data_IF_259628831578
#
_entry.id   IF_259628831578
#
_cell.length_a   1.000
_cell.length_b   1.000
_cell.length_c   1.000
_cell.angle_alpha   90.00
_cell.angle_beta   90.00
_cell.angle_gamma   90.00
#
_symmetry.space_group_name_H-M   'P 1'
#
loop_
_entity.id
_entity.type
_entity.pdbx_description
1 polymer ?
#
# COMPACT_ATOMS: atom_id res chain seq x y z
N UNK A 1 -9.13 -25.87 -10.16
CA UNK A 1 -7.82 -25.76 -10.62
C UNK A 1 -7.15 -24.73 -10.94
N UNK A 2 -6.83 -23.68 -10.11
CA UNK A 2 -5.99 -22.19 -10.13
C UNK A 2 -5.62 -22.10 -11.55
N UNK A 3 -6.07 -21.40 -12.05
CA UNK A 3 -5.68 -20.92 -13.74
C UNK A 3 -4.18 -20.61 -13.48
N UNK A 4 -3.15 -20.61 -13.94
CA UNK A 4 -1.51 -20.26 -13.66
C UNK A 4 -1.77 -18.78 -14.72
N UNK A 5 -2.16 -17.99 -14.28
CA UNK A 5 -1.73 -16.55 -15.30
C UNK A 5 -0.72 -15.85 -14.92
N UNK A 6 0.16 -16.06 -16.42
CA UNK A 6 1.78 -14.91 -16.12
C UNK A 6 1.56 -14.18 -15.81
N UNK A 7 1.98 -13.63 -14.56
CA UNK A 7 1.26 -12.66 -14.50
C UNK A 7 2.33 -10.86 -15.19
N UNK A 8 1.48 -9.88 -14.81
CA UNK A 8 2.77 -8.66 -15.89
C UNK A 8 3.93 -8.72 -15.31
N UNK A 9 4.11 -8.80 -14.42
CA UNK A 9 5.39 -8.96 -13.27
C UNK A 9 6.27 -10.06 -14.21
N UNK A 10 6.30 -11.09 -14.50
CA UNK A 10 6.83 -11.98 -15.24
C UNK A 10 7.16 -11.89 -16.36
N UNK A 11 6.01 -11.43 -17.18
CA UNK A 11 6.25 -11.10 -18.43
C UNK A 11 7.16 -9.51 -18.83
N UNK A 12 7.07 -8.82 -18.04
CA UNK A 12 8.02 -7.57 -18.34
C UNK A 12 9.52 -8.06 -17.56
N UNK A 13 9.73 -8.57 -16.93
CA UNK A 13 11.31 -9.19 -16.33
C UNK A 13 11.71 -10.24 -17.34
N UNK A 14 10.73 -11.31 -18.00
CA UNK A 14 11.37 -11.52 -19.23
C UNK A 14 12.00 -10.67 -20.74
N UNK A 15 11.07 -9.94 -20.72
CA UNK A 15 11.15 -8.72 -21.95
C UNK A 15 12.44 -8.24 -21.63
N UNK A 16 12.63 -7.73 -20.08
CA UNK A 16 13.47 -6.83 -20.23
C UNK A 16 14.83 -7.96 -20.32
N UNK A 17 14.89 -9.03 -19.57
CA UNK A 17 16.46 -9.59 -19.86
C UNK A 17 16.57 -10.16 -21.08
N UNK A 18 16.00 -10.28 -21.66
CA UNK A 18 15.95 -10.42 -23.40
C UNK A 18 16.44 -9.25 -23.91
N UNK A 19 16.14 -7.94 -23.80
CA UNK A 19 16.68 -6.82 -24.49
C UNK A 19 17.80 -6.33 -23.67
N UNK A 20 17.66 -6.29 -22.86
CA UNK A 20 19.47 -6.45 -21.96
C UNK A 20 20.80 -7.01 -22.52
N UNK A 21 20.31 -8.13 -22.30
CA UNK A 21 21.60 -9.48 -23.26
C UNK A 21 21.43 -8.91 -24.91
N UNK A 22 20.30 -8.50 -25.48
CA UNK A 22 20.71 -7.96 -26.92
C UNK A 22 21.53 -6.88 -26.69
N UNK A 23 21.09 -6.10 -26.34
CA UNK A 23 21.49 -4.83 -26.01
C UNK A 23 23.01 -5.19 -26.11
N UNK A 24 23.96 -5.58 -24.94
CA UNK A 24 24.83 -6.12 -24.68
C UNK A 24 25.69 -7.23 -25.86
N UNK A 25 25.20 -7.66 -26.19
CA UNK A 25 25.39 -8.31 -27.87
C UNK A 25 25.78 -7.80 -28.63
N UNK A 26 24.75 -6.72 -28.63
CA UNK A 26 24.86 -5.51 -30.11
C UNK A 26 26.26 -4.69 -30.08
N UNK A 27 26.76 -4.36 -28.38
CA UNK A 27 27.94 -4.03 -27.98
C UNK A 27 29.23 -5.00 -27.82
N UNK A 28 29.05 -6.29 -28.40
CA UNK A 28 30.17 -7.44 -28.47
C UNK A 28 30.52 -7.48 -26.61
N UNK A 29 29.81 -6.95 -25.90
CA UNK A 29 30.31 -7.11 -24.31
C UNK A 29 30.52 -8.81 -24.05
N UNK A 30 31.83 -8.76 -23.18
CA UNK A 30 31.58 -10.28 -22.60
C UNK A 30 30.99 -10.25 -21.85
N UNK A 31 30.04 -11.66 -21.61
CA UNK A 31 29.61 -12.27 -20.47
C UNK A 31 27.76 -11.63 -20.46
N UNK A 32 27.67 -11.00 -21.66
CA UNK A 32 26.29 -10.62 -21.97
C UNK A 32 25.20 -10.77 -21.60
N UNK A 33 25.59 -12.57 -20.91
CA UNK A 33 23.85 -13.06 -20.20
C UNK A 33 23.57 -12.40 -18.90
N UNK A 34 24.82 -11.72 -18.33
CA UNK A 34 25.07 -11.14 -17.05
C UNK A 34 24.15 -9.94 -17.18
N UNK A 35 23.99 -9.06 -18.44
CA UNK A 35 23.12 -7.63 -18.36
C UNK A 35 21.84 -8.08 -18.13
N UNK A 36 21.19 -9.40 -18.63
CA UNK A 36 19.97 -10.17 -18.54
C UNK A 36 19.98 -10.44 -16.91
N UNK A 37 20.79 -10.73 -15.88
CA UNK A 37 20.67 -11.52 -14.74
C UNK A 37 20.74 -10.45 -13.75
N UNK A 38 21.26 -8.79 -14.24
CA UNK A 38 21.60 -7.65 -13.72
C UNK A 38 20.21 -7.16 -14.37
N UNK A 39 19.00 -7.15 -15.37
CA UNK A 39 18.13 -6.76 -15.41
C UNK A 39 17.13 -7.29 -14.76
N UNK A 40 17.30 -8.57 -14.57
CA UNK A 40 15.85 -9.84 -13.83
C UNK A 40 16.08 -9.20 -12.47
N UNK A 41 17.20 -8.95 -11.90
CA UNK A 41 17.53 -8.56 -10.56
C UNK A 41 16.80 -6.34 -9.79
N UNK A 42 16.71 -6.22 -10.91
CA UNK A 42 16.06 -4.56 -10.96
C UNK A 42 14.90 -4.41 -11.51
N UNK A 43 13.93 -5.57 -11.83
CA UNK A 43 12.65 -5.29 -11.80
C UNK A 43 12.46 -5.41 -10.51
N UNK A 44 11.50 -3.94 -9.78
CA UNK A 44 10.64 -4.18 -8.62
C UNK A 44 9.14 -4.22 -8.69
N UNK A 45 8.66 -4.13 -8.00
CA UNK A 45 6.74 -3.97 -7.44
C UNK A 45 6.65 -2.49 -7.90
N UNK A 46 7.54 -1.66 -7.76
CA UNK A 46 7.40 0.10 -7.69
C UNK A 46 8.38 0.64 -8.16
N UNK A 47 8.18 1.62 -9.02
CA UNK A 47 9.07 2.58 -9.74
C UNK A 47 10.24 3.39 -8.83
N UNK A 48 9.74 3.65 -7.08
CA UNK A 48 10.71 4.34 -6.42
C UNK A 48 11.49 2.87 -6.12
N UNK A 49 11.29 1.90 -5.89
CA UNK A 49 11.91 0.50 -5.02
C UNK A 49 13.06 0.59 -6.61
N UNK A 50 12.64 0.50 -7.45
CA UNK A 50 13.39 -0.06 -8.96
C UNK A 50 14.67 0.94 -9.03
N UNK A 51 14.51 2.19 -8.70
CA UNK A 51 14.99 3.36 -8.71
C UNK A 51 16.35 3.01 -7.39
N UNK A 52 15.52 3.02 -6.03
CA UNK A 52 16.36 2.41 -5.13
C UNK A 52 17.40 1.39 -5.04
N UNK A 53 16.66 0.22 -5.50
CA UNK A 53 17.11 -1.23 -6.01
C UNK A 53 18.85 -0.90 -7.00
N UNK A 54 18.38 0.17 -7.45
CA UNK A 54 19.59 -0.03 -9.15
C UNK A 54 20.72 0.99 -8.39
N UNK A 55 20.24 1.97 -7.74
CA UNK A 55 21.44 2.65 -7.09
C UNK A 55 21.79 2.08 -5.97
N UNK A 56 21.35 1.21 -4.84
CA UNK A 56 22.38 0.21 -3.67
C UNK A 56 23.02 -0.97 -4.74
N UNK A 57 22.77 -1.27 -6.03
CA UNK A 57 23.03 -2.22 -6.39
C UNK A 57 24.33 -1.58 -7.30
N UNK A 58 24.50 -0.23 -7.79
CA UNK A 58 25.29 0.20 -8.69
C UNK A 58 27.00 0.27 -7.58
N UNK A 59 25.88 1.35 -6.54
CA UNK A 59 27.46 1.61 -5.26
C UNK A 59 28.15 0.23 -4.57
N UNK A 60 27.06 -0.86 -4.29
CA UNK A 60 27.71 -1.75 -3.76
C UNK A 60 29.11 -2.73 -5.25
N UNK A 61 28.13 -2.85 -6.21
CA UNK A 61 29.06 -2.82 -7.40
C UNK A 61 30.04 -2.32 -7.78
N UNK A 62 30.00 -1.15 -7.68
CA UNK A 62 31.55 -0.55 -7.57
C UNK A 62 32.46 -1.04 -6.49
N UNK A 63 31.96 -1.01 -5.29
CA UNK A 63 32.82 -0.96 -3.98
C UNK A 63 32.79 -2.59 -4.36
N UNK A 64 32.37 -3.86 -4.67
CA UNK A 64 33.21 -4.72 -4.82
C UNK A 64 34.31 -5.00 -6.26
N UNK A 65 34.20 -4.10 -6.86
CA UNK A 65 34.87 -4.17 -7.91
C UNK A 65 36.38 -3.44 -7.11
N UNK A 66 36.33 -2.64 -6.25
CA UNK A 66 37.43 -1.88 -5.66
C UNK A 66 37.82 -2.75 -4.67
N UNK A 67 37.16 -3.82 -3.94
CA UNK A 67 37.47 -4.74 -2.90
C UNK A 67 38.13 -5.92 -4.59
N UNK A 68 37.77 -6.39 -4.89
CA UNK A 68 38.16 -7.26 -6.06
C UNK A 68 39.78 -7.07 -6.56
N UNK A 69 39.73 -5.68 -7.19
CA UNK A 69 41.48 -5.14 -7.42
C UNK A 69 41.95 -5.17 -6.50
N UNK A 70 41.99 -4.89 -4.93
CA UNK A 70 42.67 -5.02 -3.92
C UNK A 70 42.90 -6.07 -3.75
N UNK A 71 41.67 -7.07 -3.86
CA UNK A 71 42.29 -8.34 -3.03
C UNK A 71 42.96 -9.52 -3.77
N UNK A 72 42.61 -9.16 -5.12
CA UNK A 72 43.60 -10.21 -6.27
C UNK A 72 44.78 -9.62 -6.87
N UNK A 73 45.14 -8.25 -6.67
CA UNK A 73 46.33 -8.09 -6.76
C UNK A 73 47.29 -8.27 -5.55
N UNK A 74 46.89 -7.59 -4.77
CA UNK A 74 47.58 -8.30 -3.35
C UNK A 74 47.80 -10.00 -3.12
N UNK A 75 46.66 -10.55 -3.38
CA UNK A 75 47.32 -12.11 -3.50
C UNK A 75 46.94 -12.59 -4.99
N UNK A 76 46.49 -14.12 -4.93
CA UNK A 76 46.11 -14.85 -5.69
C UNK A 76 44.74 -14.99 -6.10
N UNK A 77 44.71 -15.14 -7.30
CA UNK A 77 43.21 -15.88 -8.00
C UNK A 77 42.31 -17.17 -7.43
N UNK A 78 42.39 -17.55 -6.28
CA UNK A 78 42.25 -18.86 -5.23
C UNK A 78 40.79 -18.45 -4.17
N UNK A 79 39.88 -19.65 -4.32
CA UNK A 79 38.94 -19.47 -3.69
C UNK A 79 39.14 -19.15 -2.49
N UNK A 80 40.04 -18.95 -1.54
CA UNK A 80 40.60 -18.49 -0.16
C UNK A 80 41.27 -17.10 -0.26
N UNK A 81 41.24 -16.34 -1.02
CA UNK A 81 41.52 -15.52 -1.34
C UNK A 81 39.68 -14.24 -1.32
N UNK A 82 38.62 -15.14 -2.22
CA UNK A 82 37.52 -14.76 -2.52
C UNK A 82 36.91 -14.94 -1.46
N UNK A 83 37.41 -15.63 -0.33
CA UNK A 83 36.24 -16.07 0.99
C UNK A 83 36.37 -15.28 1.73
N UNK A 84 37.93 -14.76 1.75
CA UNK A 84 38.49 -13.44 3.10
C UNK A 84 38.16 -12.00 2.43
N UNK A 85 37.70 -11.84 1.01
CA UNK A 85 37.40 -10.68 0.37
C UNK A 85 36.00 -10.48 0.47
N UNK A 86 34.97 -11.33 0.78
CA UNK A 86 33.76 -11.37 0.96
C UNK A 86 33.40 -11.32 2.31
N UNK A 87 34.24 -11.67 3.31
CA UNK A 87 34.48 -11.65 4.76
C UNK A 87 34.43 -10.39 5.45
N UNK A 88 35.29 -9.43 4.18
CA UNK A 88 35.25 -8.13 4.39
C UNK A 88 34.14 -7.32 4.22
N UNK A 89 34.31 -7.73 2.54
CA UNK A 89 32.92 -6.96 1.91
C UNK A 89 31.98 -6.96 2.52
N UNK A 90 31.15 -8.01 2.97
CA UNK A 90 29.76 -7.97 3.37
C UNK A 90 29.18 -7.45 4.55
N UNK A 91 30.54 -6.97 5.46
CA UNK A 91 30.27 -5.67 6.86
C UNK A 91 30.20 -4.54 5.81
N UNK A 92 31.30 -4.30 5.13
CA UNK A 92 31.13 -3.24 4.26
C UNK A 92 29.99 -2.14 3.76
N UNK A 93 29.17 -3.79 2.69
CA UNK A 93 28.00 -3.18 2.11
C UNK A 93 26.85 -2.94 2.95
N UNK A 94 26.73 -3.56 3.93
CA UNK A 94 25.86 -3.23 5.65
C UNK A 94 26.23 -1.84 6.41
N UNK A 95 27.49 -1.91 6.30
CA UNK A 95 27.88 -0.16 6.80
C UNK A 95 27.12 1.00 6.13
N UNK A 96 27.25 0.89 4.65
CA UNK A 96 26.88 1.73 3.80
C UNK A 96 25.15 1.80 3.26
N UNK A 97 24.54 0.33 4.02
CA UNK A 97 23.01 0.33 4.14
C UNK A 97 23.14 0.05 2.18
N UNK A 98 23.72 -0.83 1.45
CA UNK A 98 23.45 -1.14 0.34
C UNK A 98 23.20 -2.63 -0.20
N UNK A 99 22.88 -3.63 0.98
CA UNK A 99 23.15 -4.62 1.53
C UNK A 99 22.61 -5.40 0.57
N UNK A 100 20.99 -4.84 -0.54
CA UNK A 100 20.45 -5.43 -1.74
C UNK A 100 21.67 -5.57 -2.73
N UNK A 101 22.63 -5.17 -2.46
CA UNK A 101 23.13 -5.25 -4.04
C UNK A 101 24.23 -6.23 -4.18
N UNK A 102 24.17 -7.30 -2.74
CA UNK A 102 25.28 -8.32 -2.50
C UNK A 102 25.49 -9.14 -3.42
N UNK A 103 24.16 -9.84 -4.21
CA UNK A 103 23.71 -10.49 -5.65
C UNK A 103 24.40 -9.78 -6.81
N UNK A 104 24.31 -9.22 -7.01
CA UNK A 104 24.80 -8.45 -7.86
C UNK A 104 26.42 -8.04 -8.15
N UNK A 105 26.26 -7.32 -7.00
CA UNK A 105 27.95 -7.16 -6.82
C UNK A 105 28.72 -9.05 -6.62
N UNK A 106 28.13 -9.78 -6.05
CA UNK A 106 29.03 -11.50 -6.30
C UNK A 106 29.18 -11.58 -8.01
N UNK A 107 28.06 -11.59 -8.81
CA UNK A 107 28.22 -11.66 -10.17
C UNK A 107 29.25 -11.13 -10.74
N UNK A 108 29.77 -9.80 -10.71
CA UNK A 108 30.51 -8.90 -11.23
C UNK A 108 32.27 -9.33 -10.35
N UNK A 109 32.24 -9.99 -9.11
CA UNK A 109 32.70 -10.50 -8.52
C UNK A 109 33.32 -11.74 -9.35
N UNK A 110 32.92 -12.73 -9.21
CA UNK A 110 32.77 -13.80 -9.89
C UNK A 110 33.58 -13.50 -12.22
N UNK A 111 33.12 -12.81 -12.29
CA UNK A 111 33.82 -12.42 -13.89
C UNK A 111 35.16 -12.12 -13.39
N UNK A 112 35.48 -11.03 -12.84
CA UNK A 112 36.82 -11.02 -12.09
C UNK A 112 37.71 -11.93 -11.76
N UNK A 113 37.36 -12.84 -10.91
CA UNK A 113 37.78 -13.92 -10.41
C UNK A 113 38.01 -15.24 -11.50
N UNK A 114 37.11 -15.47 -12.48
CA UNK A 114 37.17 -16.23 -13.92
C UNK A 114 37.98 -15.49 -14.59
N UNK A 115 37.94 -14.43 -14.64
CA UNK A 115 38.76 -14.22 -16.09
C UNK A 115 40.38 -13.88 -15.57
N UNK A 116 40.86 -14.39 -14.13
CA UNK A 116 42.34 -14.85 -13.92
C UNK A 116 43.09 -13.05 -14.04
N UNK A 117 42.05 -11.97 -14.40
CA UNK A 117 43.38 -11.09 -14.58
C UNK A 117 42.21 -9.67 -14.87
N UNK A 118 42.85 -8.76 -13.70
CA UNK A 118 42.17 -7.48 -13.79
C UNK A 118 43.17 -6.41 -14.65
N UNK A 119 41.95 -6.21 -15.82
CA UNK A 119 42.64 -4.95 -16.86
C UNK A 119 41.15 -4.15 -17.01
N UNK A 120 42.19 -2.50 -17.91
CA UNK A 120 41.06 -1.75 -17.57
C UNK A 120 39.50 -2.23 -18.42
N UNK A 121 40.04 -2.94 -19.74
CA UNK A 121 39.08 -3.32 -20.61
C UNK A 121 37.84 -4.18 -19.71
N UNK A 122 38.24 -5.67 -18.83
CA UNK A 122 37.77 -5.91 -17.94
C UNK A 122 36.56 -4.81 -17.26
N UNK A 123 37.18 -3.80 -16.40
CA UNK A 123 36.03 -2.82 -15.78
C UNK A 123 35.01 -2.23 -16.93
N UNK A 124 35.89 -1.72 -17.82
CA UNK A 124 35.06 -1.16 -18.99
C UNK A 124 33.73 -1.60 -19.25
N UNK A 125 33.74 -3.27 -19.17
CA UNK A 125 33.20 -4.20 -19.58
C UNK A 125 31.97 -4.28 -18.52
N UNK A 126 32.31 -4.69 -17.62
CA UNK A 126 31.39 -4.55 -16.39
C UNK A 126 31.19 -3.55 -16.20
N UNK A 127 30.94 -2.60 -16.44
CA UNK A 127 30.41 -0.73 -16.09
C UNK A 127 29.63 -0.81 -16.96
N UNK A 128 29.56 -1.52 -18.74
CA UNK A 128 28.82 -1.32 -19.47
C UNK A 128 27.96 -2.40 -19.20
N UNK A 129 28.04 -3.60 -18.80
CA UNK A 129 27.19 -4.76 -18.21
C UNK A 129 26.19 -4.37 -17.43
N UNK A 130 26.70 -3.32 -16.11
CA UNK A 130 25.95 -2.77 -15.22
C UNK A 130 24.63 -0.94 -15.61
N UNK A 131 25.42 -0.46 -16.61
CA UNK A 131 24.85 0.19 -17.02
C UNK A 131 23.58 -0.14 -17.85
N UNK A 132 23.74 -1.39 -18.84
CA UNK A 132 22.99 -2.01 -19.73
C UNK A 132 21.96 -2.62 -18.78
N UNK A 133 22.15 -3.55 -17.74
CA UNK A 133 21.56 -4.21 -17.07
C UNK A 133 20.40 -3.24 -15.89
N UNK A 134 20.73 -2.40 -15.41
CA UNK A 134 20.17 -1.97 -14.54
C UNK A 134 19.37 -0.62 -14.74
N UNK A 135 20.12 -0.07 -16.15
CA UNK A 135 19.40 1.00 -16.79
C UNK A 135 18.39 0.70 -17.69
N UNK A 136 18.07 -1.09 -18.52
CA UNK A 136 16.96 -1.67 -19.01
C UNK A 136 16.07 -1.97 -17.92
N UNK A 137 16.15 -2.29 -17.34
CA UNK A 137 15.46 -3.04 -15.56
C UNK A 137 14.65 -1.63 -15.18
N UNK A 138 15.58 -0.08 -14.82
CA UNK A 138 14.50 0.89 -14.36
C UNK A 138 13.48 1.16 -15.75
N UNK A 139 14.25 1.38 -17.26
CA UNK A 139 13.50 1.52 -18.07
C UNK A 139 11.85 0.70 -18.37
N UNK A 140 12.06 -0.79 -17.98
CA UNK A 140 10.99 -1.44 -18.14
C UNK A 140 9.70 -1.35 -16.88
N UNK A 141 10.56 -0.65 -16.36
CA UNK A 141 10.17 -0.81 -14.32
C UNK A 141 9.06 1.02 -14.55
N UNK A 142 9.41 1.85 -15.27
CA UNK A 142 8.79 2.84 -15.34
C UNK A 142 7.96 2.76 -16.30
N UNK A 143 7.19 1.89 -16.68
CA UNK A 143 5.97 1.60 -17.58
C UNK A 143 5.03 0.78 -16.47
N UNK A 144 4.46 1.54 -15.52
CA UNK A 144 3.41 0.69 -14.72
C UNK A 144 1.88 1.10 -15.74
N UNK A 145 0.79 0.29 -15.52
CA UNK A 145 -0.69 0.61 -15.65
C UNK A 145 -1.18 1.63 -15.20
N UNK A 146 -2.09 1.88 -15.12
CA UNK A 146 -3.20 3.09 -14.55
C UNK A 146 -3.92 2.13 -13.56
N UNK A 147 -4.13 2.44 -12.40
CA UNK A 147 -4.66 1.53 -11.09
C UNK A 147 -5.79 2.66 -10.52
N UNK A 148 -6.12 3.84 -11.28
CA UNK A 148 -7.19 4.41 -10.69
C UNK A 148 -8.26 3.83 -11.11
N UNK A 149 -8.60 3.35 -12.08
CA UNK A 149 -10.48 2.78 -12.00
C UNK A 149 -10.26 1.60 -10.55
N UNK A 150 -9.30 0.84 -10.43
CA UNK A 150 -9.26 -0.12 -9.75
C UNK A 150 -9.36 0.35 -7.97
N UNK A 151 -8.83 1.31 -7.44
CA UNK A 151 -8.71 2.41 -7.01
C UNK A 151 -10.21 3.01 -6.92
N UNK A 152 -11.11 3.63 -7.53
CA UNK A 152 -12.18 4.10 -7.67
C UNK A 152 -13.21 2.93 -7.24
N UNK A 153 -12.98 1.66 -7.85
CA UNK A 153 -13.66 0.42 -7.82
C UNK A 153 -13.91 0.62 -6.58
N UNK A 154 -12.56 0.44 -5.41
CA UNK A 154 -12.46 0.21 -3.79
C UNK A 154 -13.27 1.18 -3.48
N UNK A 155 -12.96 2.49 -3.52
CA UNK A 155 -13.77 4.07 -3.10
C UNK A 155 -15.01 3.39 -3.10
N UNK A 156 -15.94 2.94 -4.39
CA UNK A 156 -17.74 2.94 -4.44
C UNK A 156 -17.73 1.73 -3.41
N UNK A 157 -17.03 0.53 -3.53
CA UNK A 157 -17.50 -0.65 -2.55
C UNK A 157 -17.64 -0.38 -1.19
N UNK A 158 -16.43 0.61 -0.87
CA UNK A 158 -16.44 0.93 0.47
C UNK A 158 -17.48 2.02 0.89
N UNK A 159 -17.88 2.83 -0.12
CA UNK A 159 -18.94 3.13 0.48
C UNK A 159 -20.32 2.94 0.57
N UNK A 160 -20.52 1.50 -0.57
CA UNK A 160 -21.34 1.01 -0.50
C UNK A 160 -21.49 -0.01 0.86
N UNK A 161 -20.70 -0.45 1.34
CA UNK A 161 -20.60 -1.43 2.72
C UNK A 161 -20.81 -0.62 3.95
N UNK A 162 -20.23 0.75 3.71
CA UNK A 162 -20.56 1.83 5.03
C UNK A 162 -21.77 1.77 4.78
N UNK A 163 -22.63 2.47 3.44
CA UNK A 163 -24.27 2.63 3.55
C UNK A 163 -24.89 1.35 3.75
N UNK A 164 -24.96 0.33 4.34
CA UNK A 164 -25.45 -0.64 4.27
C UNK A 164 -25.23 -0.76 5.79
N UNK A 165 -24.37 -0.91 6.47
CA UNK A 165 -23.91 -0.81 7.89
C UNK A 165 -24.70 0.30 8.65
N UNK A 166 -24.80 1.14 8.33
CA UNK A 166 -25.51 2.44 8.94
C UNK A 166 -27.12 2.07 8.59
N UNK A 167 -27.60 1.61 7.64
CA UNK A 167 -28.91 1.48 7.10
C UNK A 167 -29.57 0.42 8.43
N UNK A 168 -28.29 -1.00 8.14
CA UNK A 168 -28.56 -2.29 8.98
C UNK A 168 -28.91 -1.53 10.44
N UNK A 169 -27.99 -0.89 11.25
CA UNK A 169 -27.83 -0.29 12.60
C UNK A 169 -29.57 0.54 12.98
N UNK A 170 -29.44 1.11 11.48
CA UNK A 170 -30.81 2.14 11.61
C UNK A 170 -31.97 1.24 12.04
N UNK A 171 -32.04 0.33 10.97
CA UNK A 171 -33.03 -0.92 11.13
C UNK A 171 -33.37 -1.38 12.68
N UNK A 172 -32.06 -1.80 13.16
CA UNK A 172 -31.78 -2.59 14.47
C UNK A 172 -32.39 -2.20 15.29
N UNK A 173 -32.16 -0.21 15.14
CA UNK A 173 -32.75 0.71 16.78
C UNK A 173 -34.05 0.66 16.62
N UNK A 174 -34.64 0.42 15.12
CA UNK A 174 -36.48 0.52 15.18
C UNK A 174 -36.74 -1.08 15.47
N UNK A 175 -36.50 -1.91 15.35
CA UNK A 175 -37.26 -3.05 14.70
C UNK A 175 -36.56 -3.93 15.76
N UNK A 176 -35.22 -3.95 16.53
CA UNK A 176 -34.72 -4.83 17.47
C UNK A 176 -34.17 -5.82 16.34
N UNK A 177 -34.18 -7.06 16.34
CA UNK A 177 -33.09 -8.25 16.39
C UNK A 177 -33.50 -8.08 14.36
N UNK A 178 -32.65 -7.84 13.47
CA UNK A 178 -32.88 -7.74 12.41
C UNK A 178 -32.39 -9.71 11.57
N UNK A 179 -31.74 -9.87 12.10
CA UNK A 179 -30.89 -11.30 11.57
C UNK A 179 -29.72 -10.76 11.05
N UNK A 180 -29.45 -9.72 11.19
CA UNK A 180 -28.39 -9.10 10.41
C UNK A 180 -27.22 -9.77 10.88
N UNK A 181 -25.89 -10.71 10.42
CA UNK A 181 -24.59 -11.15 10.46
C UNK A 181 -23.65 -10.47 10.60
N UNK A 182 -23.35 -9.06 10.55
CA UNK A 182 -22.11 -8.39 10.52
C UNK A 182 -21.43 -8.69 9.02
N UNK A 183 -21.80 -9.50 8.29
CA UNK A 183 -20.67 -9.67 7.10
C UNK A 183 -20.11 -8.31 6.45
N UNK A 184 -20.90 -7.52 6.54
CA UNK A 184 -20.68 -6.38 5.61
C UNK A 184 -19.07 -5.34 6.50
N UNK A 185 -19.31 -5.54 7.88
CA UNK A 185 -17.96 -5.34 8.67
C UNK A 185 -16.81 -6.08 8.03
N UNK A 186 -16.74 -7.19 8.32
CA UNK A 186 -15.68 -8.48 7.75
C UNK A 186 -14.80 -7.74 6.39
N UNK A 187 -16.24 -8.00 5.38
CA UNK A 187 -16.08 -7.40 3.96
C UNK A 187 -15.41 -5.90 3.65
N UNK A 188 -15.73 -4.61 4.76
CA UNK A 188 -15.20 -3.17 4.83
C UNK A 188 -13.72 -3.73 5.26
N UNK A 189 -13.65 -4.31 6.30
CA UNK A 189 -11.70 -4.09 6.69
C UNK A 189 -10.85 -4.81 5.61
N UNK A 190 -11.60 -6.55 4.69
CA UNK A 190 -10.93 -6.98 3.95
C UNK A 190 -10.80 -5.90 2.98
N UNK A 191 -11.78 -5.15 2.29
CA UNK A 191 -11.77 -4.15 1.13
C UNK A 191 -11.04 -3.10 1.48
N UNK A 192 -10.63 -2.73 2.68
CA UNK A 192 -10.14 -1.22 3.00
C UNK A 192 -8.71 -1.67 2.97
N UNK A 193 -8.15 -3.19 3.37
CA UNK A 193 -6.91 -3.58 3.27
C UNK A 193 -6.05 -3.82 2.19
N UNK A 194 -7.28 -3.99 1.56
CA UNK A 194 -6.35 -4.48 -0.46
C UNK A 194 -6.36 -3.18 -1.00
N UNK A 195 -7.46 -1.88 -0.67
CA UNK A 195 -7.31 -0.80 -1.16
C UNK A 195 -6.32 -0.15 -0.50
N UNK A 196 -6.01 0.52 0.59
CA UNK A 196 -4.91 1.05 1.06
C UNK A 196 -3.60 0.38 0.40
N UNK A 197 -3.08 -1.33 0.61
CA UNK A 197 -2.13 -1.78 -0.08
C UNK A 197 -2.08 -0.97 -1.91
N UNK A 198 -3.43 -1.23 -2.49
CA UNK A 198 -2.96 -0.50 -3.56
C UNK A 198 -3.11 0.79 -3.62
N UNK A 199 -3.45 1.81 -2.90
CA UNK A 199 -3.17 3.26 -3.20
C UNK A 199 -1.75 3.75 -2.36
N UNK A 200 -1.33 2.52 -1.77
CA UNK A 200 0.12 3.06 -1.65
C UNK A 200 1.12 2.69 -2.27
N UNK A 201 1.09 1.80 -3.43
CA UNK A 201 1.21 1.37 -4.07
C UNK A 201 1.51 2.35 -5.63
N UNK A 202 0.50 2.77 -5.45
CA UNK A 202 0.37 4.31 -6.62
C UNK A 202 0.88 5.36 -6.17
N UNK A 203 1.06 5.81 -4.61
CA UNK A 203 2.38 6.38 -4.23
C UNK A 203 3.71 6.31 -4.54
N UNK A 204 3.91 4.80 -4.30
CA UNK A 204 5.59 4.49 -4.81
C UNK A 204 5.58 4.94 -6.48
N UNK A 205 4.43 4.81 -7.16
CA UNK A 205 4.72 4.75 -8.47
C UNK A 205 5.01 6.17 -9.22
N UNK A 206 4.28 6.88 -8.26
CA UNK A 206 3.96 8.66 -8.88
C UNK A 206 5.04 9.47 -8.25
N UNK A 207 6.03 9.81 -8.88
CA UNK A 207 7.43 10.53 -8.64
C UNK A 207 7.45 12.41 -8.17
N UNK A 208 5.65 12.58 -9.29
CA UNK A 208 5.56 14.02 -8.68
C UNK A 208 4.08 14.41 -8.72
N UNK A 209 3.67 13.85 -8.30
CA UNK A 209 2.40 13.64 -7.78
C UNK A 209 2.45 14.08 -6.17
N UNK A 210 2.50 15.04 -5.66
CA UNK A 210 2.18 15.21 -4.18
C UNK A 210 0.76 14.93 -3.67
N UNK A 211 -0.40 14.03 -4.82
CA UNK A 211 -1.16 13.80 -4.11
C UNK A 211 -1.41 12.43 -4.25
N UNK A 212 -1.46 11.80 -2.67
CA UNK A 212 -2.16 10.80 -1.99
C UNK A 212 -3.39 10.66 -1.70
N UNK A 213 -4.35 11.34 -2.30
CA UNK A 213 -5.30 11.59 -2.58
C UNK A 213 -6.33 10.02 -2.28
N UNK A 214 -6.32 8.78 -2.76
CA UNK A 214 -6.70 7.99 -2.69
C UNK A 214 -6.27 7.55 -1.26
N UNK A 215 -4.62 7.30 -0.88
CA UNK A 215 -4.68 6.90 -0.03
C UNK A 215 -5.14 7.43 1.39
N UNK A 216 -5.07 9.02 1.80
CA UNK A 216 -5.70 9.58 2.99
C UNK A 216 -7.02 9.53 3.10
N UNK A 217 -7.70 9.25 1.54
CA UNK A 217 -9.29 8.79 1.55
C UNK A 217 -8.97 7.69 2.67
N UNK A 218 -8.71 6.33 1.92
CA UNK A 218 -8.49 5.30 2.61
C UNK A 218 -8.20 4.76 4.14
N UNK A 219 -6.93 5.87 3.90
CA UNK A 219 -6.94 6.32 5.96
C UNK A 219 -7.67 6.64 6.80
N UNK A 220 -8.01 7.71 6.13
CA UNK A 220 -9.44 8.33 6.82
C UNK A 220 -10.79 7.51 7.12
N UNK A 221 -11.25 6.52 6.15
CA UNK A 221 -11.70 5.37 5.94
C UNK A 221 -11.51 4.18 6.66
N UNK A 222 -10.43 4.25 7.02
CA UNK A 222 -9.63 3.15 8.46
C UNK A 222 -10.50 3.56 9.27
N UNK A 223 -9.97 4.34 9.81
CA UNK A 223 -10.42 5.28 11.49
C UNK A 223 -11.41 5.52 11.37
N UNK A 224 -12.65 5.19 10.25
CA UNK A 224 -14.14 5.55 10.71
C UNK A 224 -14.39 4.41 10.96
N UNK A 225 -13.91 3.18 9.88
CA UNK A 225 -14.56 1.49 10.50
C UNK A 225 -14.32 1.50 11.71
N UNK A 226 -12.72 1.60 12.66
CA UNK A 226 -12.61 1.58 14.07
C UNK A 226 -13.66 2.38 15.00
N UNK A 227 -14.21 3.30 14.55
CA UNK A 227 -15.49 3.77 15.43
C UNK A 227 -16.06 3.14 15.52
N UNK A 228 -17.00 2.43 14.02
CA UNK A 228 -18.06 1.77 13.56
C UNK A 228 -18.10 0.83 14.48
N UNK A 229 -16.80 -0.34 14.43
CA UNK A 229 -16.63 -1.49 15.43
C UNK A 229 -16.57 -1.51 16.60
N UNK A 230 -16.30 0.22 17.42
CA UNK A 230 -16.34 0.27 18.55
C UNK A 230 -17.30 0.39 19.16
N UNK A 231 -18.16 0.85 18.33
CA UNK A 231 -19.76 1.04 18.79
C UNK A 231 -20.82 0.36 18.74
N UNK A 232 -20.87 -0.77 17.33
CA UNK A 232 -21.70 -1.70 17.12
C UNK A 232 -22.58 -2.71 17.90
N UNK A 233 -21.08 -2.73 19.46
CA UNK A 233 -21.61 -3.53 20.50
C UNK A 233 -22.12 -3.08 21.55
N UNK A 234 -22.35 -1.33 21.86
CA UNK A 234 -23.28 -0.77 22.13
C UNK A 234 -24.71 -0.81 22.01
N UNK A 235 -24.59 -0.73 20.68
CA UNK A 235 -25.88 -0.97 19.95
C UNK A 235 -26.42 -2.29 20.58
N UNK A 236 -25.62 -3.42 20.05
CA UNK A 236 -26.77 -4.27 19.82
C UNK A 236 -26.72 -5.22 21.30
N UNK A 237 -25.79 -4.56 22.46
CA UNK A 237 -26.24 -4.72 24.07
C UNK A 237 -27.53 -4.41 24.64
N UNK A 238 -28.48 -3.36 23.76
CA UNK A 238 -29.19 -2.35 24.48
C UNK A 238 -30.36 -3.41 25.26
N UNK A 239 -30.34 -2.77 25.84
CA UNK A 239 -31.54 -4.03 27.14
C UNK A 239 -33.34 -3.74 26.91
N UNK A 240 -33.71 -2.45 26.25
CA UNK A 240 -34.69 -2.30 25.72
C UNK A 240 -34.83 -1.21 24.83
N UNK A 241 -35.52 -1.47 23.22
CA UNK A 241 -35.67 -0.37 22.60
C UNK A 241 -36.74 0.76 22.79
N UNK A 242 -36.01 1.75 23.16
CA UNK A 242 -36.21 2.94 23.56
C UNK A 242 -36.84 4.07 22.26
N UNK A 243 -37.78 5.01 23.23
CA UNK A 243 -38.56 6.06 21.77
C UNK A 243 -37.18 6.67 21.03
N UNK A 244 -36.12 6.42 22.16
CA UNK A 244 -35.11 7.82 21.70
C UNK A 244 -34.21 6.94 21.02
N UNK A 245 -34.40 5.80 20.56
CA UNK A 245 -33.68 5.15 19.57
C UNK A 245 -33.99 5.43 18.45
N UNK A 246 -35.43 6.14 17.94
CA UNK A 246 -35.68 6.23 16.34
C UNK A 246 -35.13 7.64 15.96
N UNK A 247 -34.76 8.58 17.25
CA UNK A 247 -34.35 9.98 17.12
C UNK A 247 -32.77 9.45 15.95
N UNK A 248 -32.01 8.32 16.48
CA UNK A 248 -30.57 7.85 16.24
C UNK A 248 -30.92 7.25 15.11
N UNK A 249 -31.83 6.17 14.90
CA UNK A 249 -32.09 5.55 14.00
C UNK A 249 -32.85 6.65 12.37
N UNK A 250 -33.44 7.60 12.67
CA UNK A 250 -33.63 8.73 11.47
C UNK A 250 -32.29 9.18 10.90
N UNK A 251 -31.15 9.49 11.85
CA UNK A 251 -29.88 10.46 11.57
C UNK A 251 -29.02 8.93 10.48
N UNK A 252 -28.97 8.02 11.46
CA UNK A 252 -28.30 6.75 10.54
C UNK A 252 -28.48 7.10 9.21
N UNK A 253 -30.15 6.13 9.35
CA UNK A 253 -30.52 6.00 7.83
C UNK A 253 -30.39 7.32 6.64
N UNK A 254 -30.43 9.07 7.18
CA UNK A 254 -29.83 9.88 6.36
C UNK A 254 -28.66 9.91 5.97
N UNK A 255 -27.29 10.02 8.00
CA UNK A 255 -25.97 9.22 7.11
C UNK A 255 -25.86 8.57 5.95
N UNK A 256 -26.16 7.19 6.33
CA UNK A 256 -26.11 5.76 5.62
C UNK A 256 -26.28 5.80 3.99
N UNK A 257 -27.83 7.32 3.52
CA UNK A 257 -27.80 7.62 2.36
C UNK A 257 -27.21 8.19 1.79
N UNK A 258 -26.23 8.85 2.46
CA UNK A 258 -25.68 9.75 1.71
C UNK A 258 -23.67 9.83 2.53
N UNK A 259 -23.41 8.64 2.45
CA UNK A 259 -22.26 8.20 2.43
C UNK A 259 -21.16 8.26 0.68
N UNK A 260 -20.45 9.31 1.12
CA UNK A 260 -19.47 9.54 0.01
C UNK A 260 -18.47 10.59 -0.03
N UNK A 261 -17.12 10.36 -1.01
CA UNK A 261 -15.87 10.55 -1.13
C UNK A 261 -15.54 12.42 -0.82
N UNK A 262 -17.13 13.31 -1.36
CA UNK A 262 -16.88 14.10 -0.99
C UNK A 262 -17.06 15.01 0.43
N UNK A 263 -16.46 15.95 0.89
CA UNK A 263 -16.99 16.63 2.50
C UNK A 263 -18.28 17.08 2.47
N UNK A 264 -19.12 16.22 3.16
CA UNK A 264 -19.64 17.08 4.17
C UNK A 264 -20.15 16.83 5.42
N UNK A 265 -19.14 16.47 5.97
CA UNK A 265 -18.79 16.31 7.30
C UNK A 265 -19.81 17.71 8.18
N UNK A 266 -19.26 18.94 7.87
CA UNK A 266 -20.11 19.62 8.46
C UNK A 266 -22.13 20.13 8.51
N UNK A 267 -22.41 19.51 6.72
CA UNK A 267 -23.58 19.40 7.05
C UNK A 267 -24.06 18.13 8.11
N UNK A 268 -23.25 17.36 8.24
CA UNK A 268 -24.13 16.13 8.92
C UNK A 268 -23.47 16.31 10.51
N UNK A 269 -22.68 16.93 10.76
CA UNK A 269 -22.32 17.37 12.29
C UNK A 269 -23.17 18.62 12.63
N UNK A 270 -23.80 19.58 11.65
CA UNK A 270 -24.95 20.50 12.26
C UNK A 270 -26.15 19.64 12.36
N UNK A 271 -26.22 18.19 11.54
CA UNK A 271 -27.82 17.51 12.03
C UNK A 271 -27.60 16.45 13.23
N UNK A 272 -25.92 16.38 13.57
CA UNK A 272 -25.70 15.55 14.81
C UNK A 272 -26.05 16.69 16.38
N UNK A 273 -25.84 18.07 15.84
CA UNK A 273 -25.58 18.92 16.85
C UNK A 273 -27.39 18.95 17.33
N UNK A 274 -28.29 19.16 15.97
CA UNK A 274 -29.69 18.82 16.29
C UNK A 274 -30.46 17.81 17.12
N UNK A 275 -29.22 16.58 16.75
CA UNK A 275 -29.78 14.69 17.19
C UNK A 275 -29.16 15.16 18.76
N UNK A 276 -28.17 15.58 19.10
CA UNK A 276 -27.90 15.97 20.70
C UNK A 276 -28.78 16.88 21.61
N UNK A 277 -29.00 17.58 20.66
CA UNK A 277 -30.46 18.93 21.31
C UNK A 277 -31.38 18.66 21.30
N UNK A 278 -32.40 17.90 20.51
CA UNK A 278 -33.65 16.67 20.59
C UNK A 278 -33.52 15.78 21.62
N UNK A 279 -32.49 15.20 21.67
CA UNK A 279 -31.88 14.03 22.33
C UNK A 279 -32.02 14.63 24.33
N UNK A 280 -31.32 15.96 24.21
CA UNK A 280 -31.32 16.67 25.57
C UNK A 280 -32.69 17.07 26.08
N UNK A 281 -33.54 17.22 25.10
CA UNK A 281 -35.16 17.60 25.38
C UNK A 281 -36.20 16.61 26.29
N UNK A 282 -35.46 15.39 26.14
CA UNK A 282 -36.47 13.74 26.64
C UNK A 282 -36.07 14.12 28.04
N UNK A 283 -37.50 12.70 28.44
CA UNK A 283 -37.92 13.21 29.89
C UNK A 283 -36.61 12.17 30.67
N UNK A 284 -36.39 12.23 31.83
CA UNK A 284 -35.49 11.94 32.63
C UNK A 284 -35.53 10.30 32.62
N UNK A 285 -34.63 9.37 32.58
CA UNK A 285 -35.10 7.51 32.94
C UNK A 285 -36.14 7.75 33.84
N UNK A 286 -37.12 6.56 33.65
CA UNK A 286 -38.21 6.14 34.87
C UNK A 286 -37.29 4.96 35.33
N UNK A 287 -36.59 4.14 35.00
CA UNK A 287 -35.58 2.95 35.43
C UNK A 287 -34.37 2.51 34.73
N UNK A 288 -33.81 1.85 35.44
CA UNK A 288 -32.33 1.41 35.52
C UNK A 288 -32.34 1.20 33.91
N UNK A 289 -33.33 0.65 33.40
CA UNK A 289 -33.15 0.01 31.66
C UNK A 289 -32.72 0.91 30.82
N UNK A 290 -34.03 2.46 30.94
CA UNK A 290 -33.91 3.20 30.38
C UNK A 290 -32.56 4.54 30.65
N UNK A 291 -32.15 4.46 31.74
CA UNK A 291 -31.02 4.97 32.05
C UNK A 291 -29.82 4.20 31.46
N UNK A 292 -29.39 3.16 31.27
CA UNK A 292 -28.65 1.78 30.26
C UNK A 292 -28.47 2.57 28.80
N UNK A 293 -30.12 2.29 28.23
CA UNK A 293 -30.16 2.58 27.10
C UNK A 293 -29.84 4.10 26.26
N UNK A 294 -30.58 4.93 27.32
CA UNK A 294 -30.07 6.67 27.05
C UNK A 294 -28.40 6.92 26.81
N UNK A 295 -28.35 6.09 28.22
CA UNK A 295 -26.70 6.54 27.71
C UNK A 295 -25.37 6.08 27.31
N UNK A 296 -26.23 4.40 26.29
CA UNK A 296 -25.47 3.67 25.60
C UNK A 296 -25.82 5.13 23.94
N UNK A 297 -27.09 5.36 23.77
CA UNK A 297 -27.16 5.84 22.77
C UNK A 297 -26.26 7.67 22.73
N UNK A 298 -26.24 8.16 23.81
CA UNK A 298 -25.60 9.05 23.64
C UNK A 298 -24.05 8.94 23.69
N UNK A 299 -23.35 7.87 24.15
CA UNK A 299 -22.37 7.69 24.07
C UNK A 299 -22.14 7.40 22.50
N UNK A 300 -23.14 6.88 21.82
CA UNK A 300 -22.87 6.61 20.13
C UNK A 300 -23.37 7.96 19.74
N UNK A 301 -23.32 8.98 19.72
CA UNK A 301 -23.92 10.33 19.06
C UNK A 301 -22.76 10.95 19.76
N UNK A 302 -21.84 10.70 20.71
CA UNK A 302 -20.48 11.03 20.64
C UNK A 302 -19.84 10.63 20.33
N UNK A 303 -19.58 9.08 19.66
CA UNK A 303 -18.88 8.67 19.05
C UNK A 303 -18.86 9.19 17.16
N UNK A 304 -20.04 9.20 16.63
CA UNK A 304 -20.56 9.96 15.72
C UNK A 304 -19.88 10.96 15.40
N UNK A 305 -19.92 11.92 16.21
CA UNK A 305 -19.39 13.30 16.13
C UNK A 305 -17.64 12.87 15.80
N UNK A 306 -16.89 12.01 16.29
CA UNK A 306 -15.68 11.67 16.34
C UNK A 306 -15.60 11.22 15.06
N UNK A 307 -16.36 10.53 14.24
CA UNK A 307 -16.48 10.24 12.97
C UNK A 307 -16.66 10.91 12.30
N UNK A 308 -17.94 12.22 12.13
CA UNK A 308 -17.46 13.42 11.09
C UNK A 308 -16.81 14.11 11.12
N UNK A 309 -15.38 14.53 12.56
CA UNK A 309 -14.62 15.70 12.51
C UNK A 309 -13.70 14.57 11.93
N UNK A 310 -13.41 13.11 11.83
CA UNK A 310 -12.71 12.65 11.16
C UNK A 310 -12.66 13.24 9.28
N UNK A 311 -13.68 12.81 8.90
CA UNK A 311 -14.61 13.19 7.81
C UNK A 311 -14.09 14.56 7.63
N UNK A 312 -14.04 15.48 8.40
CA UNK A 312 -13.96 17.20 8.15
C UNK A 312 -12.69 17.44 7.94
N UNK A 313 -11.65 16.90 8.64
CA UNK A 313 -10.18 16.94 8.53
C UNK A 313 -9.97 16.48 6.97
N UNK A 314 -10.44 15.87 6.67
CA UNK A 314 -10.36 15.51 4.84
C UNK A 314 -10.67 16.24 3.66
N UNK A 315 -10.09 16.77 3.29
CA UNK A 315 -10.12 18.05 1.92
C UNK A 315 -10.97 17.35 0.72
N UNK A 316 -11.66 16.37 0.97
CA UNK A 316 -12.65 15.69 -0.27
C UNK A 316 -11.66 14.86 -1.45
N UNK A 317 -12.11 14.18 -2.01
CA UNK A 317 -11.65 13.57 -2.87
C UNK A 317 -12.33 14.25 -4.36
N UNK A 318 -11.76 14.83 -5.17
CA UNK A 318 -12.39 15.70 -6.57
C UNK A 318 -12.02 14.32 -7.49
N UNK A 319 -13.38 13.94 -7.34
CA UNK A 319 -13.12 12.52 -8.62
C UNK A 319 -14.37 13.00 -9.35
N UNK A 320 -14.44 12.77 -10.47
CA UNK A 320 -15.84 13.11 -11.83
C UNK A 320 -16.66 12.05 -11.19
N UNK A 321 -17.95 12.06 -11.12
CA UNK A 321 -19.25 11.16 -11.09
C UNK A 321 -18.98 10.51 -12.16
N UNK A 322 -18.33 9.60 -12.12
CA UNK A 322 -18.33 8.06 -13.53
C UNK A 322 -18.43 6.75 -12.01
N UNK A 323 -19.66 6.39 -12.14
CA UNK A 323 -20.12 4.94 -11.75
C UNK A 323 -18.81 3.93 -12.76
N UNK A 324 -18.48 3.14 -11.72
CA UNK A 324 -18.09 2.36 -12.56
C UNK A 324 -19.07 1.40 -13.34
N UNK A 325 -18.90 1.24 -15.13
CA UNK A 325 -20.36 0.45 -14.85
C UNK A 325 -20.15 -1.38 -15.30
#
# INVERSE_FOLDING_TARGET
MKKFSIGYRTLKTAIGAALAIAIAQYFNLASYASAGILTILCVQPTKKKSIHAAYTRLVASIVAMFFAFVSFELFTYQPLTLAGMLILFIPTIVSLRVADGFISSVVIIMHIYAAKSFSMELVYNELALMAIGYGTGIAINMYMPDIQKELNYYRVKIEELYSKIFLEIASYLRQGDTLWDGHEIIEAIRTLNDAKSLAFKDVENHFTRRKNDYYMYFDMREKQLEIIERVLPKITTLPVIVQEAEIVADFLQDLGGHIHSGNTASHYREKLEQVKHDFSQLPLPQNHEQFIAQAALYQFIEEMDRYLEIKQSFKGLKVKKERPQ
#
